data_IF_654453915385
#
_entry.id   IF_654453915385
#
_cell.length_a   1.000
_cell.length_b   1.000
_cell.length_c   1.000
_cell.angle_alpha   90.00
_cell.angle_beta   90.00
_cell.angle_gamma   90.00
#
_symmetry.space_group_name_H-M   'P 1'
#
loop_
_entity.id
_entity.type
_entity.pdbx_description
1 polymer ?
#
# COMPACT_ATOMS: atom_id res chain seq x y z
N UNK A 1 -10.51 -10.79 3.85
CA UNK A 1 -11.14 -12.11 3.90
C UNK A 1 -11.62 -12.58 5.38
N UNK A 2 -10.56 -12.59 6.37
CA UNK A 2 -10.94 -13.27 7.54
C UNK A 2 -11.59 -12.55 8.50
N UNK A 3 -11.58 -11.10 8.96
CA UNK A 3 -12.45 -10.24 9.59
C UNK A 3 -12.97 -9.21 9.14
N UNK A 4 -13.63 -9.82 7.89
CA UNK A 4 -15.47 -9.15 7.62
C UNK A 4 -14.54 -7.37 7.20
N UNK A 5 -16.07 -7.30 7.23
CA UNK A 5 -16.15 -5.85 7.14
C UNK A 5 -15.82 -4.88 8.20
N UNK A 6 -15.09 -5.46 9.38
CA UNK A 6 -14.67 -4.64 10.80
C UNK A 6 -13.38 -4.36 9.99
N UNK A 7 -12.66 -4.61 9.19
CA UNK A 7 -11.17 -3.92 9.14
C UNK A 7 -11.45 -3.53 7.84
N UNK A 8 -12.69 -2.92 7.25
CA UNK A 8 -12.49 -1.43 6.96
C UNK A 8 -12.50 -0.58 7.38
N UNK A 9 -12.29 -0.05 9.00
CA UNK A 9 -11.86 0.72 9.73
C UNK A 9 -10.53 1.19 9.36
N UNK A 10 -9.63 -0.08 9.37
CA UNK A 10 -8.34 0.30 8.79
C UNK A 10 -8.41 1.34 7.50
N UNK A 11 -9.08 0.96 6.83
CA UNK A 11 -8.57 1.77 5.22
C UNK A 11 -9.95 2.84 5.37
N UNK A 12 -10.46 3.42 6.26
CA UNK A 12 -10.86 4.45 6.79
C UNK A 12 -9.71 5.14 7.49
N UNK A 13 -9.47 4.77 8.67
CA UNK A 13 -8.07 5.50 8.90
C UNK A 13 -7.13 5.84 8.01
N UNK A 14 -6.63 5.09 7.37
CA UNK A 14 -5.28 5.22 6.45
C UNK A 14 -6.34 6.50 5.37
N UNK A 15 -7.05 6.48 5.07
CA UNK A 15 -7.60 7.64 4.01
C UNK A 15 -7.69 8.96 4.56
N UNK A 16 -8.43 8.73 5.85
CA UNK A 16 -8.13 10.03 6.71
C UNK A 16 -6.96 10.31 7.34
N UNK A 17 -5.89 9.59 7.58
CA UNK A 17 -4.78 9.73 8.22
C UNK A 17 -4.00 10.50 6.51
N UNK A 18 -3.83 10.13 5.35
CA UNK A 18 -3.59 10.30 4.26
C UNK A 18 -3.99 11.92 3.90
N UNK A 19 -5.55 12.30 3.71
CA UNK A 19 -6.24 13.46 3.99
C UNK A 19 -5.40 14.71 4.63
N UNK A 20 -5.28 14.06 5.97
CA UNK A 20 -4.71 15.19 6.63
C UNK A 20 -2.97 15.14 6.75
N UNK A 21 -2.31 14.51 6.19
CA UNK A 21 -1.06 14.41 5.42
C UNK A 21 -0.98 15.38 4.32
N UNK A 22 -1.75 15.42 3.53
CA UNK A 22 -1.80 16.33 2.47
C UNK A 22 -2.27 17.68 2.48
N UNK A 23 -3.08 17.33 3.41
CA UNK A 23 -3.54 19.12 4.11
C UNK A 23 -2.33 19.68 4.83
N UNK A 24 -2.24 19.28 5.98
CA UNK A 24 -0.95 19.81 6.79
C UNK A 24 0.34 19.68 6.65
N UNK A 25 0.60 18.72 5.81
CA UNK A 25 2.31 18.36 5.77
C UNK A 25 3.44 18.71 4.39
N UNK A 26 1.90 18.41 3.23
CA UNK A 26 2.45 18.18 1.91
C UNK A 26 2.65 19.77 1.52
N UNK A 27 1.87 20.77 1.93
CA UNK A 27 2.10 21.86 1.07
C UNK A 27 3.37 22.85 2.23
N UNK A 28 3.38 22.68 3.54
CA UNK A 28 4.12 23.54 4.57
C UNK A 28 5.77 22.68 4.45
N UNK A 29 5.35 21.54 4.04
CA UNK A 29 6.92 20.61 4.09
C UNK A 29 7.59 21.15 2.28
N UNK A 30 6.61 21.45 1.50
CA UNK A 30 7.11 21.75 0.29
C UNK A 30 7.54 23.48 0.21
N UNK A 31 6.99 23.91 0.62
CA UNK A 31 7.11 25.31 0.80
C UNK A 31 9.05 25.53 1.47
N UNK A 32 8.99 24.71 2.86
CA UNK A 32 10.38 24.93 3.67
C UNK A 32 11.23 24.16 2.73
N UNK A 33 10.95 22.41 2.24
CA UNK A 33 11.89 21.78 0.72
C UNK A 33 12.68 23.30 -0.04
N UNK A 34 11.68 24.20 -0.61
CA UNK A 34 12.26 25.08 -1.62
C UNK A 34 12.71 25.98 -1.16
N UNK A 35 12.49 26.25 0.10
CA UNK A 35 13.29 27.24 1.12
C UNK A 35 14.77 27.28 1.23
N UNK A 36 14.99 25.86 1.90
CA UNK A 36 16.30 25.16 2.45
C UNK A 36 16.68 24.10 1.60
N UNK A 37 16.82 24.90 -0.35
CA UNK A 37 17.95 24.36 -1.22
C UNK A 37 17.35 23.32 -2.29
N UNK A 38 15.72 23.29 -2.22
CA UNK A 38 15.26 22.28 -2.91
C UNK A 38 15.97 20.79 -2.53
N UNK A 39 15.89 20.59 -1.59
CA UNK A 39 16.31 18.88 -1.02
C UNK A 39 15.35 17.84 -1.20
N UNK A 40 15.88 17.18 -2.12
CA UNK A 40 14.60 16.12 -2.01
C UNK A 40 14.63 14.88 -1.42
N UNK A 41 15.67 14.99 0.11
CA UNK A 41 15.40 13.78 0.64
C UNK A 41 15.45 14.22 1.90
N UNK A 42 15.38 13.58 2.90
CA UNK A 42 15.13 13.91 4.42
C UNK A 42 16.42 14.34 4.94
N UNK A 43 17.31 13.57 4.81
CA UNK A 43 18.40 13.41 5.19
C UNK A 43 19.25 15.03 4.79
N UNK A 44 19.10 15.58 3.38
CA UNK A 44 19.50 16.54 3.02
C UNK A 44 18.72 17.23 3.70
N UNK A 45 17.33 17.64 3.52
CA UNK A 45 16.24 18.77 4.33
C UNK A 45 17.07 18.66 5.31
N UNK A 46 17.39 18.39 6.55
CA UNK A 46 17.06 18.00 8.26
C UNK A 46 19.11 19.06 7.97
N UNK A 47 19.65 18.24 7.38
CA UNK A 47 21.35 19.07 7.40
C UNK A 47 20.97 20.48 6.64
N UNK A 48 20.08 20.81 5.63
CA UNK A 48 20.41 22.01 5.31
C UNK A 48 19.66 23.07 6.42
N UNK A 49 17.94 22.60 6.80
CA UNK A 49 17.14 23.56 8.00
C UNK A 49 18.20 23.61 9.27
N UNK A 50 19.19 22.38 9.52
CA UNK A 50 20.01 23.10 11.11
C UNK A 50 21.40 23.15 10.66
N UNK A 51 22.04 23.49 10.37
CA UNK A 51 23.36 24.14 9.17
C UNK A 51 24.50 23.38 10.86
N UNK A 52 24.33 24.05 12.05
CA UNK A 52 25.26 24.20 13.23
C UNK A 52 25.18 22.35 13.35
N UNK A 53 24.51 21.30 12.55
CA UNK A 53 24.12 19.89 13.31
C UNK A 53 24.76 19.36 12.13
N UNK A 54 24.92 19.79 10.67
CA UNK A 54 24.05 19.28 9.55
C UNK A 54 24.58 17.39 9.37
N UNK A 55 26.07 17.11 9.95
CA UNK A 55 26.57 15.78 9.58
C UNK A 55 25.83 15.44 11.10
N UNK A 56 25.88 15.57 11.82
CA UNK A 56 24.93 14.68 12.78
C UNK A 56 23.47 14.49 12.62
N UNK A 57 22.95 15.22 11.71
CA UNK A 57 21.44 15.04 11.32
C UNK A 57 21.43 14.33 10.34
N UNK A 58 22.57 14.45 8.86
CA UNK A 58 22.34 13.81 7.80
C UNK A 58 22.63 11.88 8.22
N UNK A 59 23.51 12.20 8.76
CA UNK A 59 24.09 10.47 8.99
C UNK A 59 23.28 9.75 10.42
N UNK A 60 22.84 10.42 10.97
CA UNK A 60 21.20 10.06 11.76
C UNK A 60 20.41 9.39 11.41
N UNK A 61 19.73 10.58 10.49
CA UNK A 61 18.49 9.82 9.98
C UNK A 61 18.64 9.12 8.52
N UNK A 62 19.79 9.03 7.92
CA UNK A 62 20.32 8.21 7.03
C UNK A 62 20.18 6.79 7.61
N UNK A 63 20.89 6.55 8.74
CA UNK A 63 21.07 5.34 9.20
C UNK A 63 19.40 4.92 9.96
N UNK A 64 18.42 5.56 10.38
CA UNK A 64 17.17 5.60 10.71
C UNK A 64 16.30 4.86 9.50
N UNK A 65 16.24 5.37 8.65
CA UNK A 65 16.10 5.08 7.56
C UNK A 65 16.58 4.05 6.75
N UNK A 66 17.78 3.90 6.54
CA UNK A 66 18.27 2.19 6.10
C UNK A 66 17.86 1.47 6.81
N UNK A 67 17.97 1.27 8.03
CA UNK A 67 17.62 -0.18 8.86
C UNK A 67 16.15 0.04 8.76
N UNK A 68 14.96 0.90 8.99
CA UNK A 68 13.89 0.48 8.83
C UNK A 68 13.63 0.25 7.68
N UNK A 69 13.89 0.49 6.67
CA UNK A 69 13.41 -0.10 4.75
C UNK A 69 14.38 -0.71 4.44
N UNK A 70 15.15 -1.01 5.25
CA UNK A 70 15.83 -2.68 5.04
C UNK A 70 14.56 -3.70 5.36
N UNK A 71 14.30 -3.69 6.74
CA UNK A 71 12.92 -4.14 7.00
C UNK A 71 11.40 -4.49 5.98
N UNK A 72 11.50 -2.71 5.70
CA UNK A 72 10.28 -2.92 4.56
C UNK A 72 10.49 -3.38 3.44
N UNK A 73 11.70 -3.28 2.95
CA UNK A 73 12.01 -3.83 1.35
C UNK A 73 12.30 -5.15 1.78
N UNK A 74 12.35 -6.04 2.49
CA UNK A 74 12.43 -7.38 2.91
C UNK A 74 11.40 -8.25 3.52
N UNK A 75 10.16 -7.32 3.58
CA UNK A 75 8.69 -7.76 3.82
C UNK A 75 8.11 -8.00 2.10
N UNK A 76 8.48 -6.86 1.07
CA UNK A 76 8.13 -6.55 -0.17
C UNK A 76 8.83 -7.97 -1.09
N UNK A 77 9.97 -8.34 -0.86
CA UNK A 77 10.30 -8.97 -1.38
C UNK A 77 10.05 -10.94 -1.06
N UNK A 78 9.47 -11.09 0.76
CA UNK A 78 8.80 -12.02 0.68
C UNK A 78 7.77 -12.18 0.18
N UNK A 79 6.38 -11.13 0.33
CA UNK A 79 5.64 -11.02 -1.06
C UNK A 79 5.71 -11.40 -1.81
N UNK A 80 6.61 -10.88 -2.92
CA UNK A 80 7.11 -10.83 -4.49
C UNK A 80 7.50 -12.50 -4.18
N UNK A 81 7.65 -12.99 -3.51
CA UNK A 81 8.93 -14.56 -3.81
C UNK A 81 7.35 -15.42 -3.20
N UNK A 82 6.32 -15.29 -2.97
CA UNK A 82 5.39 -16.27 -2.45
C UNK A 82 4.23 -15.87 -3.39
N UNK A 83 3.66 -14.12 -3.81
CA UNK A 83 3.23 -14.54 -5.30
C UNK A 83 4.16 -15.09 -6.51
N UNK A 84 5.51 -15.35 -6.66
CA UNK A 84 5.37 -15.98 -7.78
C UNK A 84 5.48 -17.88 -7.30
N UNK A 85 5.49 -18.08 -6.48
CA UNK A 85 5.41 -19.13 -6.04
C UNK A 85 3.97 -19.95 -6.46
N UNK A 86 2.91 -19.00 -6.22
CA UNK A 86 1.30 -19.28 -5.88
C UNK A 86 1.25 -19.33 -7.86
N UNK A 87 2.00 -18.00 -8.44
CA UNK A 87 1.37 -18.01 -9.93
C UNK A 87 1.90 -19.15 -10.53
N UNK A 88 3.05 -19.54 -10.10
CA UNK A 88 4.00 -20.39 -10.98
C UNK A 88 4.42 -21.94 -10.80
N UNK A 89 3.45 -22.40 -9.53
CA UNK A 89 3.16 -23.61 -8.43
C UNK A 89 2.79 -24.87 -10.12
N UNK A 90 3.72 -25.59 -9.90
CA UNK A 90 3.88 -26.81 -10.93
C UNK A 90 3.93 -26.80 -12.54
N UNK A 91 4.66 -25.34 -12.59
CA UNK A 91 4.52 -24.94 -14.06
C UNK A 91 6.42 -25.32 -14.21
N UNK A 92 6.80 -24.68 -13.18
CA UNK A 92 8.72 -24.41 -13.75
C UNK A 92 9.57 -24.86 -12.51
N UNK A 93 10.31 -26.11 -13.19
CA UNK A 93 11.35 -26.24 -11.45
C UNK A 93 12.64 -26.00 -12.26
N UNK A 94 12.79 -25.06 -11.72
CA UNK A 94 14.03 -24.37 -11.63
C UNK A 94 15.51 -25.21 -10.29
N UNK A 95 16.10 -26.60 -10.94
CA UNK A 95 16.30 -27.09 -10.38
C UNK A 95 16.26 -27.68 -8.72
N UNK A 96 17.22 -26.75 -7.99
CA UNK A 96 17.38 -27.30 -6.60
C UNK A 96 16.78 -26.35 -5.83
N UNK A 97 16.67 -24.88 -6.65
CA UNK A 97 15.36 -24.04 -5.82
C UNK A 97 14.59 -23.78 -5.75
N UNK A 98 13.69 -23.42 -4.78
CA UNK A 98 12.39 -23.23 -4.64
C UNK A 98 11.97 -22.28 -5.71
N UNK A 99 10.49 -22.33 -6.33
CA UNK A 99 9.84 -21.62 -6.52
C UNK A 99 10.00 -20.21 -6.01
N UNK A 100 9.80 -20.06 -4.89
CA UNK A 100 9.85 -19.24 -3.40
C UNK A 100 10.92 -18.29 -4.30
N UNK A 101 12.26 -18.80 -3.60
CA UNK A 101 13.55 -18.55 -4.14
C UNK A 101 13.97 -18.41 -5.02
N UNK A 102 13.37 -18.19 -6.03
CA UNK A 102 13.36 -17.78 -7.52
C UNK A 102 12.78 -16.29 -7.54
N UNK A 103 11.71 -16.30 -7.27
CA UNK A 103 10.51 -15.45 -6.99
C UNK A 103 10.95 -14.18 -6.65
N UNK A 104 12.18 -14.46 -5.08
CA UNK A 104 12.86 -13.40 -4.35
C UNK A 104 14.05 -12.72 -5.03
N UNK A 105 14.47 -13.66 -5.55
CA UNK A 105 15.82 -13.42 -6.78
C UNK A 105 15.41 -12.78 -8.03
N UNK A 106 14.44 -12.77 -8.60
CA UNK A 106 13.93 -12.28 -9.62
C UNK A 106 13.49 -10.48 -9.50
N UNK A 107 12.36 -10.76 -8.63
CA UNK A 107 12.20 -9.29 -7.93
C UNK A 107 12.92 -8.65 -7.43
N UNK A 108 13.84 -9.34 -6.53
CA UNK A 108 14.88 -8.68 -6.13
C UNK A 108 15.72 -7.64 -7.23
N UNK A 109 16.45 -8.48 -8.61
CA UNK A 109 16.65 -8.56 -9.40
C UNK A 109 16.24 -7.21 -10.52
N UNK A 110 15.08 -7.06 -10.95
CA UNK A 110 14.61 -6.52 -10.94
C UNK A 110 14.68 -4.85 -10.73
N UNK A 111 13.92 -4.92 -8.98
CA UNK A 111 14.01 -3.87 -8.55
C UNK A 111 15.19 -3.39 -8.48
N UNK A 112 16.26 -3.78 -8.12
CA UNK A 112 17.76 -3.06 -8.28
C UNK A 112 18.28 -2.54 -9.76
N UNK A 113 18.14 -3.56 -10.60
CA UNK A 113 18.52 -2.89 -12.14
C UNK A 113 17.52 -1.20 -12.31
N UNK A 114 16.04 -1.47 -12.00
CA UNK A 114 15.47 -0.31 -12.69
C UNK A 114 16.00 1.01 -11.46
N UNK A 115 16.48 0.40 -10.41
CA UNK A 115 16.45 1.84 -9.21
C UNK A 115 17.60 2.25 -9.80
N UNK A 116 18.51 1.35 -10.08
CA UNK A 116 20.24 1.82 -10.28
C UNK A 116 20.45 2.51 -11.32
N UNK A 117 19.69 2.02 -12.20
CA UNK A 117 19.95 3.00 -13.51
C UNK A 117 18.65 3.96 -14.29
N UNK A 118 17.62 4.12 -13.51
CA UNK A 118 16.63 5.27 -13.62
C UNK A 118 16.60 6.05 -11.99
N UNK A 119 16.87 5.45 -11.43
CA UNK A 119 16.94 6.29 -10.03
C UNK A 119 15.23 6.92 -9.91
N UNK A 120 15.19 8.04 -8.90
CA UNK A 120 14.04 8.45 -8.56
C UNK A 120 13.03 8.04 -9.83
N UNK A 121 13.11 8.60 -10.66
CA UNK A 121 12.26 8.94 -11.82
C UNK A 121 11.71 8.15 -12.88
N UNK A 122 12.43 6.39 -12.74
CA UNK A 122 12.35 5.21 -13.25
C UNK A 122 11.19 4.77 -11.64
N UNK A 123 11.73 4.83 -10.87
CA UNK A 123 10.62 4.44 -9.80
C UNK A 123 9.58 4.53 -9.60
N UNK A 124 9.33 5.76 -10.09
CA UNK A 124 7.75 6.65 -10.25
C UNK A 124 7.05 6.34 -11.11
N UNK A 125 7.44 6.26 -12.45
CA UNK A 125 7.21 5.48 -12.82
C UNK A 125 6.46 4.40 -12.87
N UNK A 126 7.07 3.33 -12.89
CA UNK A 126 7.29 2.10 -12.30
C UNK A 126 6.01 1.79 -11.52
N UNK A 127 6.24 2.62 -10.33
CA UNK A 127 4.87 2.83 -9.24
C UNK A 127 3.70 3.26 -10.24
N UNK A 128 4.12 4.47 -10.73
CA UNK A 128 2.52 4.59 -11.69
C UNK A 128 1.86 3.76 -12.59
N UNK A 129 3.04 3.29 -13.19
CA UNK A 129 1.91 1.63 -14.12
C UNK A 129 1.44 0.87 -13.04
N UNK A 130 2.35 0.24 -12.34
CA UNK A 130 1.81 -0.60 -11.23
C UNK A 130 0.82 -0.56 -10.34
N UNK A 131 0.45 0.86 -9.79
CA UNK A 131 -0.67 1.44 -9.60
C UNK A 131 -1.72 1.31 -10.11
N UNK A 132 -1.80 1.78 -11.71
CA UNK A 132 -2.88 1.80 -12.99
C UNK A 132 -3.22 0.64 -12.50
N UNK A 133 -2.29 -0.72 -12.91
CA UNK A 133 -3.20 -1.77 -12.63
C UNK A 133 -3.52 -2.78 -11.62
N UNK A 134 -2.61 -2.12 -10.71
CA UNK A 134 -3.63 -2.70 -9.17
C UNK A 134 -4.81 -1.79 -9.35
N UNK A 135 -5.01 -0.90 -9.21
CA UNK A 135 -6.91 0.13 -9.78
C UNK A 135 -7.16 -0.74 -10.22
N UNK A 136 -6.79 -1.28 -11.39
CA UNK A 136 -7.65 -1.92 -12.74
C UNK A 136 -8.40 -3.09 -12.08
N UNK A 137 -7.29 -4.02 -11.16
CA UNK A 137 -7.35 -5.65 -10.84
C UNK A 137 -8.97 -4.91 -9.45
N UNK A 138 -8.28 -4.88 -8.69
CA UNK A 138 -8.88 -3.72 -7.52
C UNK A 138 -10.35 -3.20 -8.04
N UNK A 139 -10.73 -3.10 -9.09
CA UNK A 139 -12.29 -2.57 -9.48
C UNK A 139 -12.58 -3.42 -10.24
N UNK A 140 -12.07 -4.45 -10.99
CA UNK A 140 -12.67 -5.34 -12.43
C UNK A 140 -12.56 -6.71 -11.03
N UNK A 141 -11.83 -7.31 -10.50
CA UNK A 141 -11.64 -8.40 -9.90
C UNK A 141 -13.10 -8.50 -8.85
N UNK A 142 -13.40 -7.66 -7.72
CA UNK A 142 -15.28 -7.62 -7.68
C UNK A 142 -16.00 -7.67 -8.21
N UNK A 143 -16.04 -6.85 -9.10
CA UNK A 143 -17.13 -7.18 -10.17
C UNK A 143 -17.19 -8.53 -11.09
N UNK A 144 -16.11 -9.21 -11.28
CA UNK A 144 -15.90 -10.35 -11.94
C UNK A 144 -16.59 -11.65 -11.23
N UNK A 145 -16.05 -11.73 -9.64
CA UNK A 145 -16.67 -12.57 -8.90
C UNK A 145 -17.83 -12.06 -8.02
N UNK A 146 -18.47 -11.39 -8.74
CA UNK A 146 -20.24 -10.93 -8.35
C UNK A 146 -20.58 -11.63 -9.19
N UNK A 147 -20.32 -11.28 -10.57
CA UNK A 147 -21.48 -11.27 -11.74
C UNK A 147 -20.48 -12.18 -12.48
N UNK A 148 -19.54 -13.14 -12.83
CA UNK A 148 -19.26 -13.75 -13.32
C UNK A 148 -19.96 -15.18 -13.01
N UNK A 149 -19.28 -16.36 -13.62
CA UNK A 149 -20.00 -18.05 -13.48
C UNK A 149 -19.01 -18.26 -11.95
N UNK A 150 -20.78 -18.58 -11.49
CA UNK A 150 -20.18 -19.19 -9.67
C UNK A 150 -20.43 -17.91 -8.54
N UNK A 151 -20.65 -16.22 -9.36
CA UNK A 151 -20.40 -15.42 -8.36
C UNK A 151 -22.28 -15.08 -7.86
N UNK A 152 -23.15 -15.56 -8.49
CA UNK A 152 -24.51 -15.58 -7.99
C UNK A 152 -25.18 -13.88 -7.75
N UNK A 153 -24.16 -12.83 -7.85
CA UNK A 153 -24.61 -11.39 -7.15
C UNK A 153 -24.47 -11.11 -5.66
N UNK A 154 -24.82 -9.51 -5.72
CA UNK A 154 -24.32 -9.29 -4.29
C UNK A 154 -25.51 -10.44 -3.05
N UNK A 155 -27.00 -10.44 -3.66
CA UNK A 155 -28.17 -11.25 -2.61
C UNK A 155 -27.21 -12.53 -2.71
N UNK A 156 -26.91 -13.25 -3.01
CA UNK A 156 -26.35 -14.46 -2.81
C UNK A 156 -24.79 -14.56 -2.50
N UNK A 157 -24.13 -13.36 -2.55
CA UNK A 157 -22.81 -13.56 -1.52
C UNK A 157 -23.21 -13.05 -0.27
N UNK A 158 -24.32 -12.11 -0.26
CA UNK A 158 -24.72 -11.61 1.64
C UNK A 158 -25.22 -12.34 2.31
N UNK A 159 -25.95 -13.85 1.43
CA UNK A 159 -26.53 -14.22 2.16
C UNK A 159 -25.55 -15.72 2.59
N UNK A 160 -24.62 -16.26 1.87
CA UNK A 160 -23.68 -16.84 2.08
C UNK A 160 -22.46 -16.50 3.21
N UNK A 161 -22.51 -15.54 3.14
CA UNK A 161 -21.26 -14.70 4.43
C UNK A 161 -22.53 -14.81 5.80
N UNK A 162 -23.81 -14.55 5.28
CA UNK A 162 -24.71 -14.13 6.65
C UNK A 162 -24.99 -16.05 7.22
N UNK A 163 -24.62 -17.16 6.74
CA UNK A 163 -24.89 -18.64 6.45
C UNK A 163 -23.50 -18.58 7.81
N UNK A 164 -22.79 -18.17 7.15
CA UNK A 164 -21.14 -19.01 7.83
C UNK A 164 -20.85 -17.88 9.12
N UNK A 165 -20.87 -16.97 8.89
CA UNK A 165 -20.90 -16.06 10.63
C UNK A 165 -21.44 -14.86 10.06
N UNK A 166 -22.38 -14.23 10.41
CA UNK A 166 -23.61 -12.94 10.26
C UNK A 166 -22.24 -11.88 10.73
N UNK A 167 -21.45 -12.27 11.39
CA UNK A 167 -20.25 -11.00 12.10
C UNK A 167 -19.57 -10.29 10.85
N UNK A 168 -19.17 -11.31 9.58
CA UNK A 168 -18.64 -10.69 9.02
C UNK A 168 -18.90 -9.21 7.78
N UNK A 169 -20.47 -9.21 8.09
CA UNK A 169 -21.12 -8.49 7.39
C UNK A 169 -21.06 -6.84 8.45
N UNK A 170 -20.54 -6.99 9.44
CA UNK A 170 -20.83 -6.44 10.53
C UNK A 170 -19.53 -5.14 10.84
N UNK A 171 -20.25 -3.91 10.53
CA UNK A 171 -19.02 -2.88 10.84
C UNK A 171 -18.46 -2.88 12.58
N UNK A 172 -19.07 -3.60 13.42
CA UNK A 172 -18.95 -3.02 14.98
C UNK A 172 -19.25 -4.88 15.45
N UNK A 173 -19.14 -5.69 15.31
CA UNK A 173 -19.49 -6.92 15.67
C UNK A 173 -17.99 -7.34 15.82
N UNK A 174 -17.77 -8.03 16.90
CA UNK A 174 -16.22 -8.17 17.20
C UNK A 174 -14.67 -7.13 17.38
N UNK A 175 -15.31 -6.06 17.11
CA UNK A 175 -14.71 -4.85 17.33
C UNK A 175 -14.47 -4.18 18.92
N UNK A 176 -13.71 -4.72 19.57
CA UNK A 176 -13.53 -3.91 21.21
C UNK A 176 -13.34 -2.59 20.70
N UNK A 177 -13.28 -1.39 21.52
CA UNK A 177 -13.21 0.08 21.76
C UNK A 177 -11.49 0.41 21.18
N UNK A 178 -10.72 -0.92 21.63
CA UNK A 178 -9.31 -0.30 21.54
C UNK A 178 -8.94 -1.02 20.33
N UNK A 179 -9.60 -1.90 20.03
CA UNK A 179 -9.66 -2.87 18.65
C UNK A 179 -9.83 -1.95 17.51
N UNK A 180 -10.72 -0.96 17.45
CA UNK A 180 -11.46 0.10 16.52
C UNK A 180 -10.05 1.54 16.74
N UNK A 181 -10.11 1.91 18.05
CA UNK A 181 -9.18 2.67 17.92
C UNK A 181 -7.70 2.25 17.47
N UNK A 182 -6.82 1.10 17.28
CA UNK A 182 -5.70 0.61 17.27
C UNK A 182 -6.02 0.75 15.42
N UNK A 183 -7.23 0.24 14.88
CA UNK A 183 -7.53 0.01 13.17
C UNK A 183 -7.36 1.49 12.78
N UNK A 184 -7.90 2.48 13.84
CA UNK A 184 -8.03 3.76 12.78
C UNK A 184 -7.21 4.84 12.55
N UNK A 185 -5.86 3.87 14.10
CA UNK A 185 -4.53 4.87 14.45
C UNK A 185 -3.54 4.45 13.04
N UNK A 186 -3.94 3.54 12.59
CA UNK A 186 -2.91 3.50 11.26
C UNK A 186 -2.65 4.33 10.29
N UNK A 187 -3.73 5.23 10.01
CA UNK A 187 -3.74 6.48 9.36
C UNK A 187 -2.15 7.35 9.91
N UNK A 188 -1.97 7.24 11.20
CA UNK A 188 -1.33 8.25 11.74
C UNK A 188 0.27 8.15 11.03
N UNK A 189 0.44 6.29 10.36
CA UNK A 189 1.68 6.03 10.17
C UNK A 189 2.21 7.28 9.05
N UNK A 190 0.91 7.70 8.29
CA UNK A 190 1.63 8.37 6.81
C UNK A 190 2.46 9.43 7.76
N UNK A 191 2.27 10.05 8.44
CA UNK A 191 3.04 11.35 8.74
C UNK A 191 4.70 10.80 9.21
N UNK A 192 4.89 9.60 9.37
CA UNK A 192 6.43 9.40 9.90
C UNK A 192 6.96 8.41 8.22
N UNK A 193 6.50 7.92 7.53
CA UNK A 193 7.12 7.13 6.33
C UNK A 193 7.47 7.83 5.33
N UNK A 194 9.08 8.43 5.39
CA UNK A 194 9.76 8.46 4.22
C UNK A 194 9.68 8.54 3.37
N UNK A 195 8.87 7.73 2.67
CA UNK A 195 8.78 7.11 0.82
C UNK A 195 7.28 7.84 0.27
N UNK A 196 7.08 8.87 1.85
CA UNK A 196 5.25 9.46 1.22
C UNK A 196 5.87 10.64 1.50
N UNK A 197 6.64 11.11 2.50
CA UNK A 197 7.12 12.76 2.66
C UNK A 197 7.79 12.93 2.05
N UNK A 198 8.81 11.95 0.97
CA UNK A 198 9.75 12.54 0.06
C UNK A 198 8.75 12.74 -1.42
N UNK A 199 7.73 12.04 -1.39
CA UNK A 199 6.99 12.38 -2.58
C UNK A 199 6.45 14.17 -2.58
N UNK A 200 6.00 14.42 -1.68
CA UNK A 200 5.76 16.19 -1.16
C UNK A 200 6.88 16.94 -1.12
N UNK A 201 7.69 16.66 -0.96
CA UNK A 201 9.03 16.93 -1.29
C UNK A 201 9.52 17.26 -2.54
N UNK A 202 9.32 16.24 -3.93
CA UNK A 202 9.32 16.26 -4.88
C UNK A 202 8.14 17.13 -5.87
N UNK A 203 7.36 17.06 -5.68
CA UNK A 203 6.17 17.99 -6.01
C UNK A 203 7.02 19.07 -6.96
N UNK A 204 6.79 19.91 -8.14
CA UNK A 204 7.11 20.55 -8.89
C UNK A 204 6.56 21.99 -8.16
N UNK A 205 5.34 22.33 -8.11
CA UNK A 205 4.71 23.48 -6.93
C UNK A 205 4.18 23.64 -5.85
N UNK A 206 3.59 24.47 -5.30
CA UNK A 206 2.57 24.55 -4.22
C UNK A 206 1.37 24.13 -4.89
N UNK A 207 1.08 25.07 -6.17
CA UNK A 207 0.03 24.83 -6.66
C UNK A 207 -0.30 23.88 -7.40
N UNK A 208 0.54 22.79 -7.81
CA UNK A 208 0.41 21.35 -7.81
C UNK A 208 0.22 20.62 -6.72
N UNK A 209 -0.18 20.92 -5.05
CA UNK A 209 -0.25 20.33 -4.16
C UNK A 209 -2.01 19.99 -4.06
N UNK A 210 -2.89 20.67 -4.61
CA UNK A 210 -4.04 20.02 -4.50
C UNK A 210 -4.46 19.35 -5.50
N UNK A 211 -3.74 19.49 -6.70
CA UNK A 211 -4.29 18.65 -7.82
C UNK A 211 -3.93 16.94 -7.40
N UNK A 212 -2.42 16.91 -7.19
CA UNK A 212 -1.76 16.12 -6.12
C UNK A 212 -2.41 15.20 -5.51
N UNK A 213 -2.83 16.21 -4.21
CA UNK A 213 -4.13 15.81 -3.48
C UNK A 213 -5.43 14.74 -4.18
N UNK A 214 -5.63 15.66 -4.69
CA UNK A 214 -7.35 15.01 -5.65
C UNK A 214 -7.09 13.97 -5.74
N UNK A 215 -5.72 14.30 -7.09
CA UNK A 215 -5.79 12.15 -7.60
C UNK A 215 -5.24 11.30 -6.89
N UNK A 216 -4.27 11.60 -5.95
CA UNK A 216 -4.05 10.66 -4.83
C UNK A 216 -5.13 10.13 -3.77
N UNK A 217 -6.26 11.07 -3.33
CA UNK A 217 -6.54 10.76 -2.63
C UNK A 217 -8.26 9.86 -3.45
N UNK A 218 -8.85 10.33 -4.78
CA UNK A 218 -9.46 9.57 -5.77
C UNK A 218 -8.59 8.40 -5.69
N UNK A 219 -7.43 8.26 -5.86
CA UNK A 219 -6.97 6.64 -6.59
C UNK A 219 -7.36 5.98 -5.38
N UNK A 220 -6.73 6.32 -4.07
CA UNK A 220 -6.39 5.69 -2.57
C UNK A 220 -8.14 5.42 -2.12
N UNK A 221 -9.20 6.18 -2.46
CA UNK A 221 -11.04 5.69 -2.06
C UNK A 221 -11.30 4.52 -2.83
N UNK A 222 -10.79 4.64 -4.56
CA UNK A 222 -11.13 3.75 -5.61
C UNK A 222 -11.00 2.29 -4.95
N UNK A 223 -9.19 2.13 -4.85
CA UNK A 223 -8.89 1.30 -4.19
C UNK A 223 -8.82 0.10 -3.09
N UNK A 224 -9.20 1.35 -2.33
CA UNK A 224 -9.59 0.55 -0.43
C UNK A 224 -11.39 0.20 -0.94
N UNK A 225 -11.87 0.90 -1.84
CA UNK A 225 -13.74 -0.17 -1.77
C UNK A 225 -13.24 -1.22 -2.62
N UNK A 226 -12.39 -1.16 -3.65
CA UNK A 226 -12.00 -2.30 -4.78
C UNK A 226 -11.64 -3.36 -3.25
N UNK A 227 -10.48 -3.16 -2.64
CA UNK A 227 -9.72 -3.92 -1.79
C UNK A 227 -10.63 -4.34 -0.89
N UNK A 228 -11.30 -3.37 -0.23
CA UNK A 228 -12.84 -4.08 1.13
C UNK A 228 -13.80 -5.21 -0.05
N UNK A 229 -14.46 -4.64 -1.28
CA UNK A 229 -15.11 -5.66 -1.89
C UNK A 229 -15.01 -7.23 -2.26
N UNK A 230 -13.42 -6.68 -2.72
CA UNK A 230 -12.64 -8.52 -3.27
C UNK A 230 -13.04 -8.99 -2.21
N UNK A 231 -12.04 -8.72 -0.69
CA UNK A 231 -12.18 -9.27 0.13
C UNK A 231 -13.07 -9.97 0.79
N UNK A 232 -14.48 -8.80 0.97
CA UNK A 232 -15.58 -9.68 1.27
C UNK A 232 -16.28 -10.80 0.09
N UNK A 233 -16.47 -10.63 -1.00
CA UNK A 233 -16.80 -10.85 -1.86
C UNK A 233 -16.34 -12.37 -2.25
N UNK A 234 -14.69 -12.19 -2.72
CA UNK A 234 -13.89 -13.07 -2.64
C UNK A 234 -14.38 -14.30 -1.63
N UNK A 235 -14.29 -14.07 -0.76
CA UNK A 235 -14.83 -15.07 0.45
C UNK A 235 -15.99 -15.38 0.00
N UNK A 236 -17.36 -14.98 -0.28
CA UNK A 236 -18.52 -15.80 -0.21
C UNK A 236 -18.07 -16.19 -1.91
N UNK A 237 -17.51 -16.30 -2.79
CA UNK A 237 -17.09 -16.63 -3.67
C UNK A 237 -16.07 -18.07 -3.63
N UNK A 238 -14.93 -18.34 -2.67
CA UNK A 238 -14.35 -19.29 -2.45
C UNK A 238 -15.59 -20.14 -1.53
N UNK A 239 -16.52 -19.73 -0.52
CA UNK A 239 -17.45 -20.79 0.03
C UNK A 239 -17.78 -21.32 -0.94
N UNK A 240 -18.76 -20.57 -1.50
CA UNK A 240 -19.59 -21.39 -2.82
C UNK A 240 -19.11 -22.35 -3.31
N UNK A 241 -17.98 -22.13 -4.37
CA UNK A 241 -17.27 -23.03 -5.07
C UNK A 241 -16.25 -24.04 -4.29
N UNK A 242 -16.14 -24.42 -3.08
CA UNK A 242 -15.53 -25.10 -2.11
C UNK A 242 -13.61 -24.66 -2.11
N UNK A 243 -13.42 -23.73 -2.88
CA UNK A 243 -12.14 -23.13 -2.82
C UNK A 243 -12.07 -22.89 -1.55
N UNK A 244 -10.34 -23.10 -1.03
CA UNK A 244 -9.82 -23.47 0.07
C UNK A 244 -8.84 -21.87 -0.03
N UNK A 245 -9.48 -20.97 1.24
CA UNK A 245 -8.31 -19.62 1.80
C UNK A 245 -7.90 -19.86 2.70
N UNK A 246 -7.24 -20.50 2.87
CA UNK A 246 -6.22 -20.45 4.56
C UNK A 246 -5.08 -19.59 3.27
#
# INVERSE_FOLDING_TARGET
>A
FVSGLGSAWIGIGLLVGALFNWILVAPRLREQTVHYGNAITIPAFLANRFPTRSMSLRTVSAIVIVVFFAVYTASGLVAGGKLFESAFSGIYNFGDMSNYGMGVMITLGVVLIYTVVGGFLAVSMTDFVQGCIMMLALVIMPAVVLFGEGGGGFSQASQTLNEVDPTLLSWTSGLTFIGWLSAVTWGLGYFGQPHIIVRFMAIRTLKDVPIARNIGMGWMLISLIGAVSLGIFGRAYAIRNGLDIE
#
